data_IF_272638441681
#
_entry.id   IF_272638441681
#
_cell.length_a   1.000
_cell.length_b   1.000
_cell.length_c   1.000
_cell.angle_alpha   90.00
_cell.angle_beta   90.00
_cell.angle_gamma   90.00
#
_symmetry.space_group_name_H-M   'P 1'
#
loop_
_entity.id
_entity.type
_entity.pdbx_description
1 polymer ?
#
# COMPACT_ATOMS: atom_id res chain seq x y z
N UNK A 1 50.19 -70.36 40.86
CA UNK A 1 49.34 -70.33 40.72
C UNK A 1 48.41 -68.74 40.19
N UNK A 2 49.29 -67.75 39.49
CA UNK A 2 48.95 -66.26 39.55
C UNK A 2 47.47 -66.45 38.43
N UNK A 3 46.83 -65.99 38.82
CA UNK A 3 45.36 -65.09 38.20
C UNK A 3 45.43 -63.29 37.75
N UNK A 4 46.17 -63.16 36.28
CA UNK A 4 46.07 -62.40 35.47
C UNK A 4 44.43 -61.71 35.56
N UNK A 5 43.96 -60.56 36.09
CA UNK A 5 42.95 -59.79 35.95
C UNK A 5 43.43 -58.98 34.83
N UNK A 6 42.43 -59.00 33.94
CA UNK A 6 42.70 -57.80 32.69
C UNK A 6 41.36 -57.02 32.79
N UNK A 7 41.69 -55.79 33.45
CA UNK A 7 40.77 -54.58 33.26
C UNK A 7 40.64 -53.93 31.94
N UNK A 8 39.80 -53.86 31.64
CA UNK A 8 38.93 -53.70 30.18
C UNK A 8 38.88 -51.99 30.27
N UNK A 9 39.67 -51.25 30.41
CA UNK A 9 39.14 -49.60 30.21
C UNK A 9 38.00 -49.19 29.39
N UNK A 10 36.73 -49.19 29.18
CA UNK A 10 35.54 -48.90 28.28
C UNK A 10 36.05 -46.99 27.80
N UNK A 11 36.52 -46.89 26.98
CA UNK A 11 36.66 -45.13 26.85
C UNK A 11 34.99 -45.06 25.98
N UNK A 12 34.14 -44.29 26.58
CA UNK A 12 33.16 -43.56 25.96
C UNK A 12 33.46 -42.48 25.31
N UNK A 13 33.69 -42.62 23.67
CA UNK A 13 33.47 -41.59 22.97
C UNK A 13 31.97 -40.74 23.42
N UNK A 14 31.86 -39.77 23.83
CA UNK A 14 31.06 -38.48 24.03
C UNK A 14 30.61 -37.57 22.70
N UNK A 15 30.42 -38.22 21.14
CA UNK A 15 29.57 -37.56 19.98
C UNK A 15 29.26 -36.48 20.63
N UNK A 16 29.42 -34.72 21.20
CA UNK A 16 28.40 -34.02 20.85
C UNK A 16 28.06 -33.66 19.73
N UNK A 17 26.84 -33.69 19.24
CA UNK A 17 26.82 -33.68 18.33
C UNK A 17 25.83 -31.79 18.48
N UNK A 18 26.84 -31.53 17.75
CA UNK A 18 26.73 -30.01 17.39
C UNK A 18 25.17 -30.02 15.90
N UNK A 19 24.05 -29.59 16.69
CA UNK A 19 23.21 -29.35 15.84
C UNK A 19 23.33 -27.78 15.53
N UNK A 20 23.34 -27.77 13.75
CA UNK A 20 23.48 -26.79 13.65
C UNK A 20 22.42 -26.35 13.03
N UNK A 21 21.55 -25.46 13.80
CA UNK A 21 20.65 -24.53 13.70
C UNK A 21 20.66 -23.79 11.86
N UNK A 22 19.86 -24.69 11.10
CA UNK A 22 19.51 -24.04 10.05
C UNK A 22 19.13 -22.60 10.02
N UNK A 23 19.43 -21.83 9.93
CA UNK A 23 19.05 -20.07 9.80
C UNK A 23 18.21 -20.05 8.41
N UNK A 24 17.09 -20.90 8.55
CA UNK A 24 16.10 -20.27 7.32
C UNK A 24 15.20 -18.92 7.97
N UNK A 25 16.20 -18.37 6.87
CA UNK A 25 16.31 -16.99 6.67
C UNK A 25 14.62 -16.34 6.48
N UNK A 26 13.39 -16.20 7.94
CA UNK A 26 12.19 -16.20 7.26
C UNK A 26 11.96 -15.07 6.19
N UNK A 27 11.27 -15.12 5.01
CA UNK A 27 11.14 -14.58 3.74
C UNK A 27 9.40 -13.58 3.90
N UNK A 28 9.21 -12.64 4.36
CA UNK A 28 8.00 -11.47 4.60
C UNK A 28 7.70 -11.31 3.08
N UNK A 29 6.34 -11.36 3.04
CA UNK A 29 5.81 -10.68 1.52
C UNK A 29 5.24 -8.85 2.05
N UNK A 30 5.92 -8.05 1.19
CA UNK A 30 5.29 -6.88 1.46
C UNK A 30 4.48 -6.59 0.00
N UNK A 31 3.11 -6.75 0.34
CA UNK A 31 2.07 -6.38 -0.14
C UNK A 31 1.67 -5.09 -0.82
N UNK A 32 1.57 -4.12 -1.90
CA UNK A 32 1.86 -2.98 -2.28
C UNK A 32 0.04 -3.01 -2.77
N UNK A 33 -0.72 -2.31 -2.51
CA UNK A 33 -1.96 -1.56 -3.52
C UNK A 33 -2.00 -1.17 -5.15
N UNK A 34 -2.30 -1.42 -5.88
CA UNK A 34 -1.61 -1.58 -7.24
C UNK A 34 -2.32 -0.09 -7.42
N UNK A 35 -2.02 0.74 -7.65
CA UNK A 35 -1.85 2.32 -7.93
C UNK A 35 -1.64 2.77 -9.16
N UNK A 36 -0.29 1.96 -10.13
CA UNK A 36 0.25 2.26 -11.20
C UNK A 36 0.47 0.99 -11.41
N UNK A 37 1.39 0.96 -12.64
CA UNK A 37 1.95 -0.13 -13.08
C UNK A 37 2.88 -1.22 -12.08
N UNK A 38 2.89 -2.48 -12.50
CA UNK A 38 4.05 -3.25 -11.66
C UNK A 38 5.55 -3.13 -11.94
N UNK A 39 5.72 -2.69 -13.10
CA UNK A 39 7.31 -2.33 -13.09
C UNK A 39 7.49 -0.76 -12.31
N UNK A 40 6.64 -0.01 -12.46
CA UNK A 40 6.89 1.40 -11.67
C UNK A 40 6.43 1.42 -10.32
N UNK A 41 5.95 0.30 -10.04
CA UNK A 41 6.10 -0.08 -8.99
C UNK A 41 6.98 -0.46 -7.94
N UNK A 42 7.67 -1.60 -8.38
CA UNK A 42 9.08 -2.59 -8.09
C UNK A 42 10.06 -1.28 -8.28
N UNK A 43 10.01 -0.50 -9.49
CA UNK A 43 11.00 0.64 -9.44
C UNK A 43 11.75 1.62 -8.42
N UNK A 44 10.09 2.12 -7.58
CA UNK A 44 10.02 2.99 -6.67
C UNK A 44 10.08 2.66 -5.10
N UNK A 45 9.58 1.00 -5.36
CA UNK A 45 9.37 0.98 -4.20
C UNK A 45 10.53 0.00 -3.25
N UNK A 46 11.81 -0.90 -4.40
CA UNK A 46 12.56 -1.53 -4.00
C UNK A 46 13.85 -0.90 -3.30
N UNK A 47 13.91 0.31 -3.45
CA UNK A 47 15.31 0.84 -2.21
C UNK A 47 14.50 0.44 -1.03
N UNK A 48 13.42 0.96 -0.68
CA UNK A 48 13.14 0.73 0.72
C UNK A 48 12.79 -0.50 0.97
N UNK A 49 12.57 -1.13 0.18
CA UNK A 49 12.53 -2.93 0.79
C UNK A 49 13.97 -3.42 1.11
N UNK A 50 14.41 -2.96 0.44
CA UNK A 50 16.22 -3.02 0.22
C UNK A 50 16.99 -2.84 1.66
N UNK A 51 16.32 -1.15 2.36
CA UNK A 51 16.69 -0.69 3.15
C UNK A 51 16.49 -1.26 4.57
N UNK A 52 14.90 -1.64 4.59
CA UNK A 52 14.42 -2.07 5.55
C UNK A 52 15.10 -3.40 5.83
N UNK A 53 15.43 -4.29 4.90
CA UNK A 53 15.72 -6.23 4.93
C UNK A 53 17.08 -5.65 5.32
N UNK A 54 18.03 -4.69 5.13
CA UNK A 54 19.08 -4.48 5.17
C UNK A 54 19.42 -4.01 6.92
N UNK A 55 18.55 -3.20 7.59
CA UNK A 55 18.52 -2.75 8.56
C UNK A 55 17.74 -3.43 9.46
N UNK A 56 17.00 -4.10 9.47
CA UNK A 56 15.74 -5.26 10.36
C UNK A 56 16.34 -6.51 10.31
N UNK A 57 17.68 -7.28 9.47
CA UNK A 57 18.13 -8.63 9.07
C UNK A 57 16.91 -9.00 8.70
N UNK A 58 15.72 -8.99 7.91
CA UNK A 58 14.71 -9.57 7.62
C UNK A 58 14.50 -9.67 5.85
N UNK A 59 14.36 -10.86 5.48
CA UNK A 59 14.23 -10.99 4.06
C UNK A 59 12.94 -10.23 3.97
N UNK A 60 13.27 -9.27 2.98
CA UNK A 60 11.66 -8.84 2.41
C UNK A 60 11.33 -8.58 0.87
N UNK A 61 10.28 -9.04 0.38
CA UNK A 61 9.92 -9.44 -1.04
C UNK A 61 8.74 -8.38 -1.26
N UNK A 62 8.84 -7.98 -2.24
CA UNK A 62 7.79 -6.79 -3.19
C UNK A 62 7.03 -8.09 -3.64
N UNK A 63 5.42 -7.51 -3.64
CA UNK A 63 4.68 -8.37 -3.88
C UNK A 63 3.58 -7.19 -4.43
N UNK A 64 2.68 -7.35 -5.47
CA UNK A 64 1.59 -5.97 -5.83
C UNK A 64 0.49 -7.22 -6.63
N UNK A 65 -0.66 -6.61 -6.80
CA UNK A 65 -1.60 -7.57 -7.52
C UNK A 65 -2.23 -7.02 -9.06
N UNK A 66 -2.20 -7.64 -10.11
CA UNK A 66 -3.01 -6.84 -11.53
C UNK A 66 -3.77 -5.56 -11.29
N UNK A 67 -4.80 -5.86 -9.94
CA UNK A 67 -5.73 -4.89 -9.95
C UNK A 67 -6.08 -4.97 -8.36
N UNK A 68 -6.94 -3.57 -8.00
CA UNK A 68 -7.38 -3.70 -6.84
C UNK A 68 -8.38 -4.69 -6.51
N UNK A 69 -9.46 -5.06 -7.21
CA UNK A 69 -10.25 -6.17 -6.62
C UNK A 69 -9.23 -7.65 -6.52
N UNK A 70 -8.13 -8.28 -6.88
CA UNK A 70 -7.18 -8.79 -6.75
C UNK A 70 -6.46 -8.86 -5.32
N UNK A 71 -5.71 -7.45 -5.52
CA UNK A 71 -4.99 -7.15 -3.83
C UNK A 71 -6.20 -7.31 -2.46
N UNK A 72 -7.22 -6.77 -2.89
CA UNK A 72 -8.55 -7.11 -2.41
C UNK A 72 -8.70 -8.57 -0.69
N UNK A 73 -8.72 -9.60 -2.59
CA UNK A 73 -8.90 -11.36 -2.23
C UNK A 73 -7.72 -11.72 -1.40
N UNK A 74 -6.46 -11.55 -2.25
CA UNK A 74 -4.94 -11.41 -1.35
C UNK A 74 -4.82 -11.06 0.35
N UNK A 75 -5.78 -9.76 0.46
CA UNK A 75 -5.41 -9.37 1.69
C UNK A 75 -6.77 -9.58 2.73
N UNK A 76 -7.92 -10.48 2.19
CA UNK A 76 -9.00 -11.29 2.67
C UNK A 76 -8.39 -12.48 2.91
N UNK A 77 -7.57 -13.34 2.18
CA UNK A 77 -6.56 -14.46 2.34
C UNK A 77 -5.40 -14.52 3.14
N UNK A 78 -5.03 -13.31 3.87
CA UNK A 78 -3.76 -12.89 4.87
C UNK A 78 -2.62 -13.24 3.91
N UNK A 79 -2.53 -13.10 2.51
CA UNK A 79 -1.52 -13.07 1.47
C UNK A 79 -0.31 -12.18 2.29
N UNK A 80 -0.15 -11.42 2.85
CA UNK A 80 0.60 -10.69 2.67
C UNK A 80 1.07 -10.51 4.27
N UNK A 81 2.46 -10.35 4.50
CA UNK A 81 2.80 -10.49 6.20
C UNK A 81 2.71 -8.67 6.22
N UNK A 82 3.35 -7.75 5.38
CA UNK A 82 3.50 -6.69 5.49
C UNK A 82 2.49 -6.06 4.20
N UNK A 83 1.54 -5.05 4.71
CA UNK A 83 0.75 -4.96 3.50
C UNK A 83 0.51 -2.99 3.29
N UNK A 84 1.16 -2.88 2.66
CA UNK A 84 0.80 -0.41 2.32
C UNK A 84 -0.57 -0.85 1.68
N UNK A 85 -1.61 -0.06 2.38
CA UNK A 85 -2.68 -0.71 1.68
C UNK A 85 -3.91 1.44 1.78
N UNK A 86 -4.69 1.11 0.97
CA UNK A 86 -5.44 2.40 0.76
C UNK A 86 -5.91 2.60 2.58
N UNK A 87 -6.71 3.80 2.91
CA UNK A 87 -7.40 4.44 4.23
C UNK A 87 -8.33 2.97 4.19
N UNK A 88 -9.39 2.64 3.38
CA UNK A 88 -10.49 1.99 3.12
C UNK A 88 -10.29 0.67 3.76
N UNK A 89 -9.44 -0.08 2.95
CA UNK A 89 -8.93 -1.43 3.22
C UNK A 89 -7.75 -1.67 4.72
N UNK A 90 -7.27 -0.70 5.02
CA UNK A 90 -7.14 -0.71 6.11
C UNK A 90 -8.31 -0.69 7.14
N UNK A 91 -8.86 -0.05 7.29
CA UNK A 91 -10.36 -0.36 8.17
C UNK A 91 -11.02 -1.39 7.98
N UNK A 92 -11.40 -2.30 6.43
CA UNK A 92 -12.20 -2.98 6.27
C UNK A 92 -11.38 -4.53 6.49
N UNK A 93 -9.84 -4.11 6.43
CA UNK A 93 -8.97 -5.75 6.53
C UNK A 93 -8.59 -5.69 7.90
N UNK A 94 -8.36 -4.24 9.16
CA UNK A 94 -8.58 -4.66 10.02
C UNK A 94 -9.31 -5.20 11.07
N UNK A 95 -10.73 -4.87 10.79
CA UNK A 95 -11.55 -5.42 11.00
C UNK A 95 -12.14 -7.06 10.52
N UNK A 96 -11.73 -7.41 9.34
CA UNK A 96 -12.01 -8.71 8.41
C UNK A 96 -11.18 -9.73 9.18
N UNK A 97 -10.08 -9.41 8.95
CA UNK A 97 -8.65 -10.11 9.02
C UNK A 97 -7.71 -10.16 10.44
N UNK A 98 -8.08 -8.80 11.14
CA UNK A 98 -6.94 -8.16 11.96
C UNK A 98 -5.90 -7.68 11.89
N UNK A 99 -5.70 -7.15 10.43
CA UNK A 99 -4.70 -6.50 10.28
C UNK A 99 -3.89 -5.29 11.35
N UNK A 100 -2.70 -5.03 11.60
CA UNK A 100 -2.80 -4.07 12.77
C UNK A 100 -1.47 -2.69 12.31
N UNK A 101 -2.10 -1.83 12.50
CA UNK A 101 -1.30 -0.28 12.04
C UNK A 101 0.03 -0.78 12.40
N UNK A 102 1.23 -0.03 11.74
CA UNK A 102 2.38 -0.65 12.05
C UNK A 102 3.11 1.12 11.72
N UNK A 103 2.66 1.76 10.58
CA UNK A 103 3.43 3.12 10.04
C UNK A 103 2.55 3.87 8.80
N UNK A 104 2.33 5.50 8.78
CA UNK A 104 2.00 5.68 8.12
C UNK A 104 2.86 6.90 7.45
N UNK A 105 2.67 7.03 6.44
CA UNK A 105 3.32 8.22 6.19
C UNK A 105 3.62 9.65 6.76
N UNK A 106 4.37 10.33 7.08
CA UNK A 106 4.70 11.67 7.97
C UNK A 106 4.36 13.22 7.26
N UNK A 107 3.60 13.46 8.09
CA UNK A 107 3.46 15.02 7.37
C UNK A 107 2.51 14.66 5.99
N UNK A 108 1.75 13.86 6.14
CA UNK A 108 0.99 13.66 4.81
C UNK A 108 -0.41 13.63 5.06
N UNK A 109 -1.62 14.08 4.14
CA UNK A 109 -2.98 13.42 4.32
C UNK A 109 -3.06 13.00 2.99
N UNK A 110 -4.52 11.84 2.60
CA UNK A 110 -4.35 11.63 1.23
C UNK A 110 -5.69 12.42 0.92
N UNK A 111 -5.62 13.18 -0.12
CA UNK A 111 -6.73 13.70 -0.88
C UNK A 111 -7.45 12.79 -2.25
N UNK A 112 -8.17 13.37 -2.49
CA UNK A 112 -9.24 12.61 -3.82
C UNK A 112 -8.91 14.08 -4.85
N UNK A 113 -8.69 13.60 -5.85
CA UNK A 113 -9.03 14.98 -6.89
C UNK A 113 -10.40 14.34 -8.01
N UNK A 114 -10.63 15.29 -8.67
CA UNK A 114 -11.40 15.08 -10.17
C UNK A 114 -10.38 15.86 -10.89
N UNK A 115 -10.13 15.52 -12.03
CA UNK A 115 -9.36 15.76 -13.33
C UNK A 115 -10.21 15.74 -14.57
N UNK A 116 -10.14 17.04 -15.24
CA UNK A 116 -10.23 17.50 -16.30
C UNK A 116 -9.24 17.46 -17.41
N UNK A 117 -9.66 17.33 -18.71
CA UNK A 117 -8.23 18.57 -19.70
C UNK A 117 -9.02 19.79 -19.73
N UNK A 118 -7.45 20.05 -19.60
CA UNK A 118 -7.27 21.87 -19.43
C UNK A 118 -8.17 22.26 -20.67
N UNK A 119 -8.47 21.74 -21.83
CA UNK A 119 -8.59 22.24 -23.49
C UNK A 119 -10.24 22.22 -23.27
N UNK A 120 -10.75 21.29 -22.01
CA UNK A 120 -12.50 20.80 -21.95
C UNK A 120 -13.37 22.42 -21.48
N UNK A 121 -14.31 21.98 -21.94
CA UNK A 121 -15.18 23.69 -21.85
C UNK A 121 -15.94 22.94 -19.84
N UNK A 122 -15.22 22.07 -19.40
CA UNK A 122 -15.27 21.49 -17.99
C UNK A 122 -14.82 22.63 -16.96
N UNK A 123 -15.36 23.66 -16.33
CA UNK A 123 -14.75 24.20 -15.34
C UNK A 123 -15.23 24.19 -14.08
N UNK A 124 -16.34 23.31 -13.87
CA UNK A 124 -17.24 23.25 -12.55
C UNK A 124 -17.42 21.91 -12.48
N UNK A 125 -17.98 21.48 -11.24
CA UNK A 125 -18.19 19.86 -10.73
C UNK A 125 -19.46 20.05 -11.47
N UNK A 126 -20.47 20.67 -11.35
CA UNK A 126 -21.59 20.62 -12.04
C UNK A 126 -21.99 20.26 -13.20
N UNK A 127 -20.77 20.51 -14.15
CA UNK A 127 -20.81 20.33 -15.97
C UNK A 127 -20.29 19.02 -15.94
N UNK A 128 -20.21 18.35 -14.58
CA UNK A 128 -19.58 16.32 -15.15
C UNK A 128 -21.50 16.29 -14.78
N UNK A 129 -22.05 16.49 -14.72
CA UNK A 129 -23.86 16.23 -14.42
C UNK A 129 -24.07 15.14 -15.68
N UNK A 130 -24.64 13.91 -15.37
CA UNK A 130 -24.61 12.88 -16.69
C UNK A 130 -23.75 12.71 -17.64
N UNK A 131 -22.37 12.31 -17.14
CA UNK A 131 -21.16 12.49 -17.96
C UNK A 131 -20.50 10.72 -17.25
N UNK A 132 -19.68 10.63 -18.39
CA UNK A 132 -19.01 9.35 -18.27
C UNK A 132 -17.98 9.72 -17.35
N UNK A 133 -17.56 9.35 -15.98
CA UNK A 133 -16.33 9.20 -15.36
C UNK A 133 -15.28 8.04 -15.63
N UNK A 134 -14.18 8.44 -15.69
CA UNK A 134 -13.03 7.16 -15.24
C UNK A 134 -12.54 7.24 -13.87
N UNK A 135 -12.65 6.18 -13.35
CA UNK A 135 -11.93 5.55 -11.95
C UNK A 135 -11.26 4.09 -12.19
N UNK A 136 -10.25 4.42 -10.63
CA UNK A 136 -9.22 3.10 -10.77
C UNK A 136 -10.14 2.13 -10.67
N UNK A 137 -10.90 2.29 -9.81
CA UNK A 137 -11.72 0.75 -8.81
C UNK A 137 -12.58 1.02 -8.15
N UNK A 138 -13.44 0.06 -7.72
CA UNK A 138 -14.39 0.73 -6.42
C UNK A 138 -13.89 1.17 -5.53
N UNK A 139 -13.12 0.54 -4.97
CA UNK A 139 -12.41 0.11 -3.90
C UNK A 139 -11.57 1.58 -3.74
N UNK A 140 -11.12 2.30 -4.43
CA UNK A 140 -9.93 3.22 -4.78
C UNK A 140 -10.30 4.25 -3.54
N UNK A 141 -10.05 4.06 -2.29
CA UNK A 141 -10.52 4.94 -1.17
C UNK A 141 -10.64 6.30 -1.88
N UNK A 142 -9.44 7.48 -2.25
CA UNK A 142 -9.69 8.67 -2.65
C UNK A 142 -10.28 8.77 -4.11
N UNK A 143 -9.81 8.45 -4.87
CA UNK A 143 -9.73 8.38 -6.06
C UNK A 143 -10.82 8.24 -6.86
N UNK A 144 -12.16 7.23 -6.09
CA UNK A 144 -13.10 6.64 -6.22
C UNK A 144 -14.03 7.07 -5.10
N UNK A 145 -13.76 6.50 -4.21
CA UNK A 145 -15.24 6.71 -2.65
C UNK A 145 -15.79 8.29 -2.52
N UNK A 146 -14.07 8.74 -2.16
CA UNK A 146 -14.36 10.18 -1.97
C UNK A 146 -14.85 11.27 -2.86
N UNK A 147 -14.45 10.81 -4.09
CA UNK A 147 -14.96 12.05 -5.09
C UNK A 147 -16.29 11.48 -5.92
N UNK A 148 -16.51 10.33 -5.78
CA UNK A 148 -17.66 10.20 -6.14
C UNK A 148 -18.91 10.72 -4.72
N UNK A 149 -18.45 10.16 -3.37
CA UNK A 149 -19.30 10.65 -2.27
C UNK A 149 -19.49 12.59 -2.43
N UNK A 150 -18.60 13.46 -2.89
CA UNK A 150 -18.67 14.52 -3.20
C UNK A 150 -19.99 14.89 -4.04
N UNK A 151 -19.68 14.14 -5.53
CA UNK A 151 -20.28 14.33 -6.61
C UNK A 151 -22.10 13.76 -6.22
N UNK A 152 -22.05 13.28 -5.22
CA UNK A 152 -23.14 12.90 -5.02
C UNK A 152 -23.97 13.73 -3.67
N UNK A 153 -23.83 13.96 -2.89
CA UNK A 153 -23.65 15.25 -2.02
C UNK A 153 -24.19 16.51 -2.56
N UNK A 154 -23.34 16.55 -3.70
CA UNK A 154 -24.13 17.80 -4.53
C UNK A 154 -24.79 17.50 -6.01
N UNK A 155 -25.70 16.07 -5.71
CA UNK A 155 -26.72 15.86 -6.25
C UNK A 155 -26.58 15.61 -7.58
N UNK A 156 -25.11 15.71 -8.20
CA UNK A 156 -24.33 15.36 -9.58
C UNK A 156 -24.41 14.11 -9.53
N UNK A 157 -25.35 13.92 -10.86
CA UNK A 157 -25.40 12.36 -11.72
C UNK A 157 -24.47 12.08 -12.34
N UNK A 158 -23.53 10.83 -12.41
CA UNK A 158 -22.66 10.60 -13.26
C UNK A 158 -22.41 8.83 -13.50
N UNK A 159 -22.12 8.59 -14.33
CA UNK A 159 -22.17 7.18 -14.95
C UNK A 159 -20.27 7.16 -14.81
N UNK A 160 -19.95 5.97 -14.00
CA UNK A 160 -18.88 5.34 -13.45
C UNK A 160 -18.03 4.39 -14.17
N UNK A 161 -16.92 4.69 -14.89
CA UNK A 161 -16.25 3.58 -15.62
C UNK A 161 -14.82 3.27 -14.96
N UNK A 162 -14.69 1.87 -14.80
CA UNK A 162 -13.58 1.44 -14.08
C UNK A 162 -12.61 0.80 -15.09
N UNK A 163 -11.40 1.72 -15.15
CA UNK A 163 -9.87 1.85 -15.84
C UNK A 163 -8.34 0.79 -15.12
N UNK A 164 -9.43 0.08 -14.20
CA UNK A 164 -8.22 -0.42 -13.59
C UNK A 164 -6.99 0.01 -12.47
N UNK A 165 -6.52 0.74 -12.98
CA UNK A 165 -5.35 1.95 -12.59
C UNK A 165 -5.44 3.41 -12.67
N UNK A 166 -5.08 4.33 -11.75
CA UNK A 166 -4.98 5.27 -11.99
C UNK A 166 -4.14 6.10 -12.89
N UNK A 167 -2.87 5.53 -13.06
CA UNK A 167 -2.61 5.90 -14.85
C UNK A 167 -3.10 5.53 -15.74
N UNK A 168 -4.25 4.98 -16.07
CA UNK A 168 -4.98 4.39 -17.34
C UNK A 168 -6.44 5.32 -17.15
N UNK A 169 -6.58 6.23 -15.79
CA UNK A 169 -8.11 7.12 -15.69
C UNK A 169 -7.23 8.61 -16.11
N UNK A 170 -5.81 8.98 -16.20
CA UNK A 170 -5.63 10.05 -16.70
C UNK A 170 -4.94 9.82 -18.34
N UNK A 171 -4.43 8.84 -18.25
CA UNK A 171 -4.93 8.72 -20.23
C UNK A 171 -6.09 8.48 -20.91
N UNK A 172 -6.87 8.11 -20.00
CA UNK A 172 -8.23 8.05 -21.03
C UNK A 172 -9.10 9.13 -21.01
N UNK A 173 -8.66 9.73 -19.69
CA UNK A 173 -9.37 11.86 -19.82
C UNK A 173 -8.28 12.59 -20.81
N UNK A 174 -7.09 12.23 -20.67
CA UNK A 174 -6.67 12.73 -22.17
C UNK A 174 -6.65 12.60 -23.05
N UNK A 175 -6.87 11.49 -23.40
CA UNK A 175 -7.61 10.81 -24.77
C UNK A 175 -8.75 11.50 -25.47
N UNK A 176 -9.48 11.74 -24.59
CA UNK A 176 -10.95 12.65 -24.36
C UNK A 176 -11.80 11.22 -24.50
N UNK A 177 -11.52 10.06 -24.37
CA UNK A 177 -12.28 8.87 -23.66
C UNK A 177 -13.19 9.01 -22.78
N UNK A 178 -13.10 9.62 -21.59
CA UNK A 178 -14.27 10.52 -20.59
C UNK A 178 -13.83 11.96 -20.00
N UNK A 179 -14.82 12.85 -20.06
CA UNK A 179 -14.48 14.14 -19.48
C UNK A 179 -14.16 13.94 -18.48
N UNK A 180 -13.74 13.15 -17.28
CA UNK A 180 -13.29 13.57 -16.24
C UNK A 180 -13.03 12.38 -15.52
N UNK A 181 -12.15 12.28 -14.46
CA UNK A 181 -12.00 11.15 -13.66
C UNK A 181 -11.28 11.64 -12.34
N UNK A 182 -11.67 10.50 -11.83
CA UNK A 182 -11.18 10.09 -10.08
C UNK A 182 -9.66 10.15 -9.97
N UNK A 183 -9.32 10.79 -9.13
CA UNK A 183 -7.15 10.29 -9.05
C UNK A 183 -6.85 10.63 -7.67
N UNK A 184 -5.13 10.83 -7.54
CA UNK A 184 -4.56 11.38 -6.03
C UNK A 184 -3.66 12.12 -6.85
N UNK A 185 -3.38 13.27 -5.95
CA UNK A 185 -1.82 13.93 -6.64
C UNK A 185 -0.80 13.66 -7.07
N UNK A 186 -0.57 13.15 -5.78
CA UNK A 186 0.97 11.82 -6.01
C UNK A 186 0.49 10.93 -7.22
N UNK A 187 -0.41 10.36 -7.86
CA UNK A 187 -0.02 9.14 -9.41
C UNK A 187 -0.68 10.14 -10.12
N UNK A 188 -0.83 11.70 -9.79
CA UNK A 188 -1.11 12.57 -11.52
C UNK A 188 0.45 13.19 -11.53
N UNK A 189 1.25 13.39 -10.59
CA UNK A 189 2.51 13.79 -10.22
C UNK A 189 3.21 12.61 -10.94
N UNK A 190 3.11 11.60 -11.35
CA UNK A 190 3.96 10.32 -11.69
C UNK A 190 3.58 10.31 -13.09
N UNK A 191 2.76 10.16 -13.60
CA UNK A 191 2.70 10.09 -15.41
C UNK A 191 4.06 11.18 -15.86
N UNK A 192 4.25 10.75 -17.18
CA UNK A 192 4.32 11.29 -18.36
C UNK A 192 4.54 12.84 -18.02
N UNK A 193 5.01 13.92 -18.33
CA UNK A 193 4.71 14.91 -18.24
C UNK A 193 3.73 15.81 -19.44
N UNK A 194 4.03 15.22 -20.44
CA UNK A 194 2.81 15.23 -21.82
C UNK A 194 1.30 14.84 -21.27
N UNK A 195 1.19 14.01 -20.18
CA UNK A 195 -0.04 13.29 -19.94
C UNK A 195 -0.82 14.37 -18.67
N UNK A 196 -0.06 14.15 -17.37
CA UNK A 196 0.23 15.83 -16.56
C UNK A 196 -0.12 17.22 -17.24
N UNK A 197 0.57 17.89 -18.16
CA UNK A 197 0.23 19.29 -18.68
C UNK A 197 -0.75 19.06 -19.76
N UNK A 198 -1.69 17.77 -19.97
CA UNK A 198 -2.35 18.07 -20.67
C UNK A 198 -4.23 18.04 -19.85
N UNK A 199 -3.65 17.73 -18.41
CA UNK A 199 -4.95 17.59 -17.51
C UNK A 199 -4.65 18.78 -16.71
N UNK A 200 -6.02 19.24 -15.70
CA UNK A 200 -6.00 20.03 -14.46
C UNK A 200 -6.92 19.60 -13.69
N UNK A 201 -6.36 19.65 -12.56
CA UNK A 201 -7.25 19.22 -11.26
C UNK A 201 -8.58 20.12 -11.05
N UNK A 202 -9.94 19.82 -11.42
CA UNK A 202 -11.11 20.45 -11.42
C UNK A 202 -11.53 20.41 -9.65
N UNK A 203 -11.17 19.49 -9.25
CA UNK A 203 -11.71 19.50 -7.52
C UNK A 203 -10.60 18.58 -6.83
N UNK A 204 -10.54 19.16 -5.47
CA UNK A 204 -9.66 18.78 -4.25
C UNK A 204 -10.63 18.27 -3.36
N UNK A 205 -10.22 17.18 -2.52
CA UNK A 205 -11.35 17.08 -1.20
C UNK A 205 -10.47 17.26 -0.22
N UNK A 206 -11.00 17.69 1.07
CA UNK A 206 -10.49 17.41 2.35
C UNK A 206 -9.27 16.45 2.63
N UNK A 207 -8.34 16.39 3.64
CA UNK A 207 -7.75 15.35 3.84
C UNK A 207 -8.11 14.09 4.55
N UNK A 208 -7.44 13.25 4.33
CA UNK A 208 -7.94 12.13 5.24
C UNK A 208 -6.41 11.15 5.61
N UNK A 209 -6.46 10.49 6.69
CA UNK A 209 -5.32 9.83 7.25
C UNK A 209 -5.17 8.80 5.63
N UNK A 210 -3.63 8.67 5.87
CA UNK A 210 -2.67 8.16 4.48
C UNK A 210 -2.95 6.37 5.06
N UNK A 211 -2.24 6.26 3.40
CA UNK A 211 -2.39 4.74 3.56
C UNK A 211 -1.77 4.15 4.71
N UNK A 212 -1.84 2.98 5.35
CA UNK A 212 -1.30 2.26 6.21
C UNK A 212 -0.47 1.49 5.78
N UNK A 213 0.64 1.19 6.56
CA UNK A 213 1.72 0.04 6.10
C UNK A 213 1.22 -0.61 7.07
N UNK A 214 0.64 -1.87 7.41
CA UNK A 214 0.18 -2.73 8.39
C UNK A 214 0.45 -4.14 8.29
N UNK A 215 0.94 -4.83 9.43
CA UNK A 215 1.19 -5.98 9.37
C UNK A 215 0.00 -7.38 9.59
N UNK A 216 -0.18 -7.93 9.20
CA UNK A 216 -0.75 -9.34 9.44
C UNK A 216 -0.60 -9.83 11.08
N UNK A 217 -1.62 -10.29 11.56
CA UNK A 217 -1.54 -10.56 12.96
C UNK A 217 -1.13 -11.34 13.55
N UNK A 218 -0.58 -12.40 12.90
CA UNK A 218 0.20 -13.58 12.74
C UNK A 218 1.84 -13.17 12.90
N UNK A 219 2.05 -11.92 12.67
CA UNK A 219 3.54 -11.69 12.22
C UNK A 219 4.44 -11.62 13.97
N UNK A 220 5.34 -12.30 13.65
CA UNK A 220 6.08 -12.41 14.68
C UNK A 220 6.69 -10.42 15.43
N UNK A 221 6.10 -10.33 16.99
CA UNK A 221 6.60 -9.08 17.71
C UNK A 221 7.75 -8.77 17.71
N UNK A 222 8.78 -9.28 17.34
CA UNK A 222 10.08 -9.01 17.07
C UNK A 222 10.29 -8.59 15.98
N UNK A 223 10.10 -9.03 14.34
CA UNK A 223 10.25 -8.61 13.39
C UNK A 223 9.31 -7.41 12.93
N UNK A 224 8.33 -7.41 13.69
CA UNK A 224 7.04 -6.05 13.31
C UNK A 224 7.85 -4.66 14.19
N UNK A 225 8.65 -4.90 15.40
CA UNK A 225 9.16 -4.15 16.38
C UNK A 225 11.00 -3.35 15.12
N UNK A 226 11.35 -4.61 14.77
CA UNK A 226 12.41 -4.72 13.82
C UNK A 226 12.39 -3.51 11.94
N UNK A 227 11.08 -4.09 11.74
CA UNK A 227 10.79 -3.22 10.45
C UNK A 227 10.45 -1.86 11.02
N UNK A 228 9.51 -1.78 12.37
CA UNK A 228 9.02 -0.34 12.82
C UNK A 228 10.30 0.38 12.71
N UNK A 229 11.63 0.18 13.73
CA UNK A 229 12.92 0.11 13.43
C UNK A 229 13.71 0.87 12.10
N UNK A 230 13.28 0.62 11.60
CA UNK A 230 14.03 0.57 10.54
C UNK A 230 13.24 2.02 9.62
N UNK A 231 11.92 1.65 9.82
CA UNK A 231 11.13 2.96 8.90
C UNK A 231 11.01 4.31 9.84
N UNK A 232 11.18 4.19 11.21
CA UNK A 232 11.63 5.37 11.58
C UNK A 232 13.54 5.69 11.19
N UNK A 233 14.03 5.18 12.01
CA UNK A 233 15.68 5.58 11.15
C UNK A 233 15.72 5.76 10.01
N UNK A 234 15.26 5.64 9.03
CA UNK A 234 15.24 6.37 7.54
C UNK A 234 14.59 7.20 7.27
N UNK A 235 13.45 7.96 8.12
CA UNK A 235 12.50 9.17 8.42
C UNK A 235 13.70 9.89 9.07
N UNK A 236 14.56 9.98 9.93
CA UNK A 236 15.04 10.67 10.90
C UNK A 236 16.28 10.89 9.88
N UNK A 237 17.04 10.15 8.91
CA UNK A 237 18.56 9.99 8.11
C UNK A 237 18.08 10.71 6.81
N UNK A 238 18.38 12.19 6.85
CA UNK A 238 18.49 13.00 6.17
C UNK A 238 19.69 12.52 4.47
N UNK A 239 20.40 11.82 5.45
CA UNK A 239 21.57 11.25 3.77
C UNK A 239 21.15 10.17 3.44
N UNK A 240 19.60 9.66 3.69
CA UNK A 240 19.22 8.69 2.78
C UNK A 240 17.83 8.99 1.75
N UNK A 241 17.70 10.30 2.18
CA UNK A 241 16.09 10.60 1.82
C UNK A 241 15.76 10.13 0.26
N UNK A 242 17.13 9.92 -0.61
CA UNK A 242 16.77 8.97 -2.13
C UNK A 242 15.81 8.22 -1.71
N UNK A 243 15.76 7.39 -0.81
CA UNK A 243 15.19 5.82 -0.63
C UNK A 243 13.99 6.29 -0.74
N UNK A 244 13.26 7.19 0.00
CA UNK A 244 11.66 7.70 -0.34
C UNK A 244 11.58 8.55 -1.01
N UNK A 245 12.61 9.22 -2.27
CA UNK A 245 12.09 9.92 -3.50
C UNK A 245 11.17 9.74 -4.11
N UNK A 246 11.79 8.31 -4.76
CA UNK A 246 11.02 7.81 -5.71
C UNK A 246 9.55 7.68 -5.42
N UNK A 247 9.43 7.48 -4.23
CA UNK A 247 8.12 7.10 -3.47
C UNK A 247 7.08 8.56 -3.58
N UNK A 248 8.03 9.29 -3.33
CA UNK A 248 7.65 11.12 -2.57
C UNK A 248 6.70 11.00 -1.12
N UNK A 249 8.03 10.25 -0.56
CA UNK A 249 7.38 10.42 1.06
C UNK A 249 8.62 11.23 2.02
N UNK A 250 7.89 11.61 2.95
CA UNK A 250 9.30 12.47 3.63
C UNK A 250 9.21 11.51 4.70
N UNK A 251 9.13 10.38 5.05
CA UNK A 251 9.25 9.72 6.06
C UNK A 251 7.97 9.19 6.88
N UNK A 252 8.17 8.25 7.87
CA UNK A 252 7.29 6.92 8.45
C UNK A 252 6.69 7.92 9.99
N UNK A 253 5.81 7.84 10.24
CA UNK A 253 5.76 7.93 12.06
C UNK A 253 4.88 6.25 12.26
N UNK A 254 4.96 6.21 13.43
CA UNK A 254 4.50 4.74 13.97
C UNK A 254 2.95 5.33 14.12
N UNK A 255 1.98 4.25 13.90
CA UNK A 255 0.97 4.40 13.72
C UNK A 255 0.15 3.10 14.50
N UNK A 256 -0.76 3.92 15.08
CA UNK A 256 -1.87 2.82 15.94
C UNK A 256 -3.52 3.04 14.91
N UNK A 257 -4.42 1.71 15.18
CA UNK A 257 -5.69 1.64 14.26
C UNK A 257 -6.61 2.19 14.94
N UNK A 258 -6.55 3.46 15.97
CA UNK A 258 -7.50 4.73 15.97
C UNK A 258 -6.92 6.07 15.27
N UNK A 259 -5.51 5.63 14.14
CA UNK A 259 -5.35 6.77 13.58
C UNK A 259 -6.34 7.38 12.28
N UNK A 260 -7.32 5.88 12.35
CA UNK A 260 -8.03 5.91 11.01
C UNK A 260 -9.34 5.85 11.27
N UNK A 261 -9.74 6.76 12.50
CA UNK A 261 -11.16 7.00 13.10
C UNK A 261 -11.61 7.93 12.20
N UNK A 262 -10.98 9.03 11.49
CA UNK A 262 -11.36 9.82 10.08
C UNK A 262 -12.39 8.72 9.41
N UNK A 263 -11.52 7.60 8.49
CA UNK A 263 -11.87 6.98 7.87
C UNK A 263 -13.39 6.47 8.47
N UNK A 264 -13.19 5.41 9.16
CA UNK A 264 -14.11 4.97 10.09
C UNK A 264 -15.68 5.59 9.97
N UNK A 265 -15.37 7.53 10.54
CA UNK A 265 -16.47 8.04 10.44
C UNK A 265 -16.97 8.57 9.28
N UNK A 266 -16.64 7.90 8.17
CA UNK A 266 -17.04 8.23 6.85
C UNK A 266 -18.49 7.36 6.71
N UNK A 267 -18.79 5.97 7.64
CA UNK A 267 -19.48 5.19 7.69
C UNK A 267 -19.70 4.38 6.08
N UNK A 268 -18.51 4.06 5.34
CA UNK A 268 -18.22 3.26 4.27
C UNK A 268 -18.68 1.84 4.50
N UNK A 269 -19.76 1.72 4.25
CA UNK A 269 -20.42 0.06 4.13
C UNK A 269 -19.01 -0.40 3.01
N UNK A 270 -18.99 -1.87 3.69
CA UNK A 270 -18.33 -2.44 2.66
C UNK A 270 -18.87 -2.74 1.54
N UNK A 271 -17.95 -2.47 0.67
CA UNK A 271 -18.38 -2.35 -1.07
C UNK A 271 -18.48 -4.22 -1.61
N UNK A 272 -19.14 -4.19 -2.12
CA UNK A 272 -19.78 -5.89 -2.75
C UNK A 272 -18.27 -5.59 -3.92
N UNK A 273 -17.50 -6.67 -3.23
CA UNK A 273 -16.61 -7.14 -4.39
C UNK A 273 -17.51 -7.99 -5.37
N UNK A 274 -17.06 -7.36 -6.86
CA UNK A 274 -17.27 -8.10 -7.91
C UNK A 274 -16.47 -9.44 -7.85
N UNK A 275 -17.13 -11.13 -8.26
CA UNK A 275 -17.34 -11.99 -8.13
C UNK A 275 -16.07 -12.09 -9.21
N UNK A 276 -14.96 -12.23 -8.94
CA UNK A 276 -13.95 -12.41 -10.12
C UNK A 276 -14.19 -13.90 -11.02
#
# INVERSE_FOLDING_TARGET
MQVFRHQICLFILLFSSATMASNTTTTLTLGVVPQQSAKKMVERWQPLIHYISEYSGLNIEFQTAKDIPTFENNLAEGKYDIAYMNPYHFVEFSDAVGYKALARQKNKAIKGIIVTRKDSDITSLEDLNGTEMAFPAPAAFAATIITQAELRKRNISFIPRYVKSHDSVYLAVKKGFFQSGGGILRTLDAVPDDVNEALTVLWESNGYTPHALATHPNMAQNHREAILKALIAISDDTSKSWVLEGLGFNGFIQSSDSDWDDVRALGIISLSRPQI
#
